data_IF_634927814206
#
_entry.id   IF_634927814206
#
_cell.length_a   1.000
_cell.length_b   1.000
_cell.length_c   1.000
_cell.angle_alpha   90.00
_cell.angle_beta   90.00
_cell.angle_gamma   90.00
#
_symmetry.space_group_name_H-M   'P 1'
#
loop_
_entity.id
_entity.type
_entity.pdbx_description
1 polymer ?
#
# COMPACT_ATOMS: atom_id res chain seq x y z
N UNK A 1 -27.24 18.97 -30.73
CA UNK A 1 -26.79 18.46 -29.56
C UNK A 1 -25.77 19.34 -28.86
N UNK A 2 -25.80 19.96 -27.71
CA UNK A 2 -24.67 20.40 -27.20
C UNK A 2 -24.08 19.21 -25.88
N UNK A 3 -22.51 19.35 -26.32
CA UNK A 3 -22.05 18.48 -25.15
C UNK A 3 -22.17 18.82 -23.52
N UNK A 4 -22.95 17.81 -22.84
CA UNK A 4 -23.67 17.84 -21.47
C UNK A 4 -21.79 18.53 -20.83
N UNK A 5 -21.84 19.54 -20.01
CA UNK A 5 -21.20 20.27 -19.47
C UNK A 5 -21.30 19.56 -18.16
N UNK A 6 -19.76 18.49 -17.88
CA UNK A 6 -19.94 17.99 -16.42
C UNK A 6 -20.06 18.97 -15.58
N UNK A 7 -20.81 18.39 -14.61
CA UNK A 7 -20.34 19.22 -13.08
C UNK A 7 -19.50 18.70 -12.20
N UNK A 8 -18.07 18.61 -12.73
CA UNK A 8 -17.52 18.21 -11.39
C UNK A 8 -16.75 19.89 -11.35
N UNK A 9 -16.23 20.49 -10.26
CA UNK A 9 -15.71 21.06 -10.00
C UNK A 9 -14.14 21.25 -10.18
N UNK A 10 -13.82 21.60 -11.27
CA UNK A 10 -12.34 22.14 -11.79
C UNK A 10 -12.37 23.36 -11.13
N UNK A 11 -11.70 23.61 -9.93
CA UNK A 11 -11.67 25.24 -9.98
C UNK A 11 -11.15 25.39 -11.19
N UNK A 12 -11.93 26.87 -11.56
CA UNK A 12 -11.06 27.08 -13.32
C UNK A 12 -9.67 27.73 -12.29
N UNK A 13 -8.78 27.29 -13.16
CA UNK A 13 -7.07 27.72 -13.01
C UNK A 13 -6.42 26.64 -12.69
N UNK A 14 -7.01 25.40 -12.56
CA UNK A 14 -5.92 24.23 -11.43
C UNK A 14 -5.98 23.30 -12.56
N UNK A 15 -4.48 22.86 -12.77
CA UNK A 15 -4.27 22.19 -13.65
C UNK A 15 -3.58 20.75 -12.97
N UNK A 16 -3.94 19.65 -12.96
CA UNK A 16 -3.73 18.65 -12.83
C UNK A 16 -2.57 17.70 -13.71
N UNK A 17 -1.21 18.24 -13.24
CA UNK A 17 -0.06 17.13 -13.77
C UNK A 17 -0.63 15.39 -14.20
N UNK A 18 0.21 15.20 -15.28
CA UNK A 18 -0.03 13.51 -15.42
C UNK A 18 1.09 12.91 -16.50
N UNK A 19 1.56 12.69 -15.38
CA UNK A 19 3.07 12.05 -15.96
C UNK A 19 2.75 11.54 -17.34
N UNK A 20 3.70 11.10 -18.31
CA UNK A 20 3.34 9.86 -19.14
C UNK A 20 3.95 8.80 -18.65
N UNK A 21 5.28 8.93 -18.26
CA UNK A 21 6.04 7.56 -17.83
C UNK A 21 6.23 7.55 -17.06
N UNK A 22 6.02 5.95 -16.08
CA UNK A 22 6.12 5.52 -14.82
C UNK A 22 7.38 6.22 -14.44
N UNK A 23 7.35 7.00 -13.05
CA UNK A 23 8.70 6.96 -12.21
C UNK A 23 7.91 6.07 -10.72
N UNK A 24 9.23 6.17 -10.18
CA UNK A 24 9.06 5.86 -8.44
C UNK A 24 8.29 6.43 -7.97
N UNK A 25 7.91 7.90 -7.78
CA UNK A 25 6.85 8.33 -6.90
C UNK A 25 5.58 8.08 -7.85
N UNK A 26 5.02 7.86 -8.79
CA UNK A 26 3.98 7.76 -9.77
C UNK A 26 3.65 6.27 -9.71
N UNK A 27 4.31 5.35 -9.30
CA UNK A 27 4.59 3.67 -9.03
C UNK A 27 3.73 3.87 -7.69
N UNK A 28 4.30 4.70 -6.46
CA UNK A 28 4.12 4.91 -5.00
C UNK A 28 2.59 5.36 -4.72
N UNK A 29 2.33 6.26 -5.65
CA UNK A 29 1.06 7.15 -4.92
C UNK A 29 0.07 6.28 -5.71
N UNK A 30 0.44 5.39 -7.15
CA UNK A 30 -0.84 5.02 -7.76
C UNK A 30 -1.04 3.07 -6.78
N UNK A 31 0.07 2.82 -6.79
CA UNK A 31 -0.33 1.29 -5.32
C UNK A 31 -0.55 1.78 -4.13
N UNK A 32 -0.38 2.96 -3.90
CA UNK A 32 -1.42 3.14 -2.20
C UNK A 32 -2.62 3.67 -2.95
N UNK A 33 -3.02 4.12 -3.87
CA UNK A 33 -4.43 4.64 -4.05
C UNK A 33 -5.16 3.41 -4.12
N UNK A 34 -4.23 2.35 -4.96
CA UNK A 34 -5.09 0.85 -5.72
C UNK A 34 -4.92 0.07 -4.35
N UNK A 35 -4.61 -0.28 -3.35
CA UNK A 35 -4.83 -1.33 -2.31
C UNK A 35 -5.42 -0.62 -1.37
N UNK A 36 -5.24 0.38 -0.02
CA UNK A 36 -6.58 1.65 0.44
C UNK A 36 -6.65 2.55 0.06
N UNK A 37 -6.95 2.98 -1.04
CA UNK A 37 -7.68 3.77 -1.82
C UNK A 37 -8.72 3.65 -2.37
N UNK A 38 -10.23 4.40 -2.92
CA UNK A 38 -10.89 4.41 -3.49
C UNK A 38 -10.91 5.41 -4.90
N UNK A 39 -10.98 5.27 -5.73
CA UNK A 39 -11.16 6.15 -7.19
C UNK A 39 -12.52 6.07 -7.58
N UNK A 40 -13.29 7.20 -6.54
CA UNK A 40 -14.65 7.61 -6.68
C UNK A 40 -14.61 8.96 -8.09
N UNK A 41 -16.46 8.86 -8.44
CA UNK A 41 -16.27 9.47 -9.28
C UNK A 41 -15.65 11.18 -9.78
N UNK A 42 -15.35 11.73 -8.81
CA UNK A 42 -15.11 13.27 -8.41
C UNK A 42 -13.72 13.36 -7.59
N UNK A 43 -12.63 12.11 -7.36
CA UNK A 43 -11.66 12.32 -6.86
C UNK A 43 -11.16 11.09 -6.19
N UNK A 44 -10.26 10.65 -5.90
CA UNK A 44 -8.99 9.95 -4.80
C UNK A 44 -9.30 10.04 -3.94
N UNK A 45 -9.60 8.98 -2.42
CA UNK A 45 -9.15 9.00 -1.45
C UNK A 45 -8.70 7.74 -1.10
N UNK A 46 -7.75 7.99 0.21
CA UNK A 46 -6.85 7.34 0.65
C UNK A 46 -7.02 7.12 2.21
N UNK A 47 -7.45 6.15 2.59
CA UNK A 47 -7.92 5.97 4.01
C UNK A 47 -6.55 5.08 4.90
N UNK A 48 -5.80 5.32 6.03
CA UNK A 48 -5.29 4.40 6.51
C UNK A 48 -5.32 4.90 7.94
N UNK A 49 -4.92 4.26 9.18
CA UNK A 49 -4.63 4.40 10.51
C UNK A 49 -3.19 5.04 10.53
N UNK A 50 -2.60 4.65 10.12
CA UNK A 50 -1.08 5.73 10.16
C UNK A 50 -0.92 6.83 9.52
N UNK A 51 -1.26 7.63 10.63
CA UNK A 51 -0.98 9.27 10.24
C UNK A 51 0.58 9.48 8.99
N UNK A 52 1.47 8.43 9.69
CA UNK A 52 2.66 8.87 8.23
C UNK A 52 2.52 8.70 7.09
N UNK A 53 1.62 7.38 6.89
CA UNK A 53 0.72 7.06 5.83
C UNK A 53 0.19 8.00 4.77
N UNK A 54 -0.82 8.64 5.53
CA UNK A 54 -1.48 10.06 4.76
C UNK A 54 -0.75 10.72 4.48
N UNK A 55 0.29 11.18 5.44
CA UNK A 55 0.91 12.13 5.14
C UNK A 55 1.57 11.99 4.01
N UNK A 56 2.26 10.93 3.85
CA UNK A 56 3.13 10.25 2.77
C UNK A 56 2.46 10.45 1.10
N UNK A 57 1.46 9.88 1.38
CA UNK A 57 0.41 9.75 0.22
C UNK A 57 -0.48 11.35 -0.15
N UNK A 58 -0.51 12.03 1.00
CA UNK A 58 -0.74 13.62 0.59
C UNK A 58 0.81 14.03 -0.04
N UNK A 59 1.63 14.08 0.16
CA UNK A 59 3.00 14.66 -0.25
C UNK A 59 3.33 14.04 -1.79
N UNK A 60 3.21 12.63 -1.77
CA UNK A 60 2.99 12.13 -3.39
C UNK A 60 2.06 12.62 -4.18
N UNK A 61 0.88 12.72 -4.13
CA UNK A 61 -0.42 13.29 -4.38
C UNK A 61 0.18 14.85 -4.95
N UNK A 62 0.49 15.71 -4.38
CA UNK A 62 1.22 17.14 -4.58
C UNK A 62 2.51 17.12 -5.33
N UNK A 63 3.56 15.98 -5.25
CA UNK A 63 4.59 15.94 -5.73
C UNK A 63 4.13 15.70 -7.38
N UNK A 64 3.78 14.32 -7.53
CA UNK A 64 3.22 13.69 -8.84
C UNK A 64 2.12 14.50 -9.54
N UNK A 65 1.20 15.35 -9.10
CA UNK A 65 0.05 15.82 -9.72
C UNK A 65 0.33 17.67 -9.04
N UNK A 66 1.19 17.91 -8.30
CA UNK A 66 0.22 19.38 -8.20
C UNK A 66 -0.76 19.85 -7.30
N UNK A 67 -1.62 18.55 -6.78
CA UNK A 67 -2.84 18.83 -6.07
C UNK A 67 -2.74 18.32 -4.59
N UNK A 68 -3.50 19.43 -4.13
CA UNK A 68 -3.39 19.96 -2.49
C UNK A 68 -4.53 18.73 -1.87
N UNK A 69 -4.12 17.58 -1.62
CA UNK A 69 -5.38 16.62 -0.77
C UNK A 69 -5.50 17.13 0.58
N UNK A 70 -6.73 16.98 0.61
CA UNK A 70 -7.25 17.70 2.34
C UNK A 70 -7.21 16.23 3.19
N UNK A 71 -6.68 16.07 4.23
CA UNK A 71 -6.17 15.15 5.40
C UNK A 71 -7.69 15.14 6.38
N UNK A 72 -8.19 14.38 6.86
CA UNK A 72 -9.31 14.51 7.87
C UNK A 72 -8.69 13.11 8.80
N UNK A 73 -9.78 13.21 9.92
CA UNK A 73 -9.86 12.10 10.97
C UNK A 73 -11.30 11.91 10.81
N UNK A 74 -11.24 10.12 10.63
CA UNK A 74 -13.19 9.82 10.31
C UNK A 74 -12.59 8.82 11.87
N UNK A 75 -13.61 8.19 12.20
CA UNK A 75 -13.86 7.58 13.28
C UNK A 75 -12.80 6.13 13.77
N UNK A 76 -12.26 5.63 14.43
CA UNK A 76 -11.77 4.56 14.88
C UNK A 76 -10.10 4.88 14.62
N UNK A 77 -9.58 6.09 15.00
CA UNK A 77 -8.31 6.57 14.32
C UNK A 77 -7.87 6.83 13.01
N UNK A 78 -8.93 6.36 12.07
CA UNK A 78 -8.68 6.47 10.88
C UNK A 78 -8.57 7.88 9.95
N UNK A 79 -7.26 7.91 9.50
CA UNK A 79 -7.17 9.27 8.96
C UNK A 79 -7.44 8.83 7.27
N UNK A 80 -8.33 9.99 6.58
CA UNK A 80 -8.55 10.09 5.21
C UNK A 80 -7.84 11.25 4.75
N UNK A 81 -6.55 11.23 3.44
CA UNK A 81 -6.84 12.02 2.28
C UNK A 81 -7.40 11.86 1.22
N UNK A 82 -7.79 13.03 1.28
CA UNK A 82 -8.86 13.38 -0.53
C UNK A 82 -8.46 14.55 -1.44
N UNK A 83 -8.34 13.58 -3.03
CA UNK A 83 -8.05 14.97 -4.15
C UNK A 83 -9.49 14.71 -4.72
N UNK A 84 -10.39 15.67 -4.56
CA UNK A 84 -10.87 15.86 -5.64
C UNK A 84 -11.03 16.48 -6.85
N UNK A 85 -10.74 15.89 -8.07
CA UNK A 85 -10.64 16.05 -9.09
C UNK A 85 -10.75 15.06 -9.92
N UNK A 86 -11.75 15.24 -11.26
CA UNK A 86 -12.43 14.02 -11.98
C UNK A 86 -11.38 14.03 -12.56
N UNK A 87 -10.26 14.59 -13.46
CA UNK A 87 -9.48 14.27 -14.10
C UNK A 87 -8.32 13.48 -13.53
N UNK A 88 -8.01 13.95 -12.21
CA UNK A 88 -7.33 12.82 -11.55
C UNK A 88 -7.70 11.63 -11.13
N UNK A 89 -8.79 11.37 -10.91
CA UNK A 89 -9.82 10.31 -10.78
C UNK A 89 -9.67 9.56 -12.16
N UNK A 90 -9.86 10.21 -13.05
CA UNK A 90 -10.07 9.34 -14.44
C UNK A 90 -8.54 8.74 -15.32
N UNK A 91 -7.45 9.51 -14.44
CA UNK A 91 -6.23 9.39 -14.75
C UNK A 91 -5.86 8.22 -14.02
N UNK A 92 -5.74 8.16 -12.89
CA UNK A 92 -5.69 7.48 -12.06
C UNK A 92 -6.33 5.74 -11.75
N UNK A 93 -7.57 5.71 -12.34
CA UNK A 93 -7.88 4.61 -12.78
C UNK A 93 -7.47 3.75 -13.84
N UNK A 94 -7.05 5.11 -14.93
CA UNK A 94 -6.27 3.99 -16.25
C UNK A 94 -5.29 3.50 -15.59
N UNK A 95 -4.09 4.81 -15.10
CA UNK A 95 -2.87 4.14 -14.24
C UNK A 95 -2.67 2.47 -13.39
N UNK A 96 -3.83 2.83 -12.91
CA UNK A 96 -3.96 1.35 -12.09
C UNK A 96 -4.07 0.42 -12.76
N UNK A 97 -4.61 0.28 -13.78
CA UNK A 97 -4.79 -0.73 -15.22
C UNK A 97 -3.67 -1.52 -15.30
N UNK A 98 -3.10 -0.08 -15.69
CA UNK A 98 -1.79 -0.12 -16.87
C UNK A 98 -0.67 -0.43 -15.40
N UNK A 99 -0.67 -0.29 -14.51
CA UNK A 99 0.46 -0.74 -13.45
C UNK A 99 0.83 -2.08 -13.10
N UNK A 100 -0.66 -2.84 -13.37
CA UNK A 100 -0.67 -4.52 -13.15
C UNK A 100 0.08 -5.55 -14.40
N UNK A 101 0.05 -4.88 -15.36
CA UNK A 101 0.74 -4.80 -16.34
C UNK A 101 2.32 -4.46 -16.31
N UNK A 102 2.76 -3.48 -16.24
CA UNK A 102 3.62 -2.85 -16.31
C UNK A 102 4.72 -3.51 -14.91
N UNK A 103 3.82 -3.21 -13.91
CA UNK A 103 4.54 -3.43 -12.94
C UNK A 103 5.86 -5.12 -12.89
N UNK A 104 5.13 -5.87 -13.91
CA UNK A 104 5.65 -7.61 -14.04
C UNK A 104 7.09 -7.14 -14.76
N UNK A 105 7.57 -6.23 -15.30
CA UNK A 105 8.73 -5.70 -16.31
C UNK A 105 9.49 -4.55 -15.73
N UNK A 106 8.70 -3.93 -14.74
CA UNK A 106 9.23 -2.70 -13.82
C UNK A 106 10.67 -2.86 -13.74
N UNK A 107 12.16 -1.94 -13.39
CA UNK A 107 12.76 -1.88 -12.58
C UNK A 107 13.02 -2.59 -11.11
N UNK A 108 13.68 -3.15 -10.84
CA UNK A 108 14.11 -3.50 -9.46
C UNK A 108 13.40 -2.85 -8.39
N UNK A 109 13.64 -1.54 -8.20
CA UNK A 109 13.33 -0.70 -7.44
C UNK A 109 11.87 -0.45 -7.48
N UNK A 110 11.20 -0.11 -8.70
CA UNK A 110 9.65 0.15 -8.78
C UNK A 110 8.95 -1.00 -8.10
N UNK A 111 9.94 -2.15 -8.60
CA UNK A 111 8.66 -3.30 -8.02
C UNK A 111 8.74 -3.33 -6.42
N UNK A 112 10.07 -3.08 -5.75
CA UNK A 112 10.48 -2.73 -4.19
C UNK A 112 9.38 -1.16 -3.73
N UNK A 113 9.09 -0.73 -4.45
CA UNK A 113 8.14 0.09 -3.94
C UNK A 113 6.72 -0.12 -4.20
N UNK A 114 6.43 -1.19 -5.32
CA UNK A 114 5.09 -1.43 -5.20
C UNK A 114 4.96 -2.54 -4.22
N UNK A 115 5.86 -3.46 -3.98
CA UNK A 115 5.69 -4.04 -2.83
C UNK A 115 5.70 -3.74 -1.44
N UNK A 116 6.15 -2.84 -1.18
CA UNK A 116 6.61 -1.79 0.14
C UNK A 116 5.26 -1.34 -0.05
N UNK A 117 4.56 -0.37 -0.61
CA UNK A 117 3.29 -0.38 -0.81
C UNK A 117 1.68 -1.10 -0.14
N UNK A 118 1.81 -2.56 -1.12
CA UNK A 118 1.48 -3.67 -0.38
C UNK A 118 1.00 -4.02 1.08
N UNK A 119 2.40 -4.43 1.36
CA UNK A 119 2.73 -4.30 2.75
C UNK A 119 2.52 -3.36 3.76
N UNK A 120 2.91 -2.21 3.46
CA UNK A 120 2.23 -1.39 4.13
C UNK A 120 0.65 -0.88 4.21
N UNK A 121 0.02 -1.50 3.50
CA UNK A 121 -1.70 -1.25 3.47
C UNK A 121 -1.68 -2.24 4.02
N UNK A 122 -1.65 -3.33 3.88
CA UNK A 122 -2.17 -5.05 3.38
C UNK A 122 -1.77 -5.72 4.49
N UNK A 123 -0.48 -5.38 5.16
CA UNK A 123 0.89 -6.02 5.46
C UNK A 123 0.35 -6.43 7.16
N UNK A 124 0.73 -7.21 7.46
CA UNK A 124 1.16 -7.60 9.30
C UNK A 124 1.93 -8.57 8.93
N UNK A 125 2.49 -8.74 10.66
CA UNK A 125 3.31 -9.98 11.42
C UNK A 125 2.70 -10.27 12.05
N UNK A 126 2.36 -12.05 11.72
CA UNK A 126 1.58 -12.79 12.61
C UNK A 126 2.44 -13.68 13.37
N UNK A 127 2.89 -13.45 14.83
CA UNK A 127 3.92 -13.87 15.70
C UNK A 127 3.07 -14.16 16.91
N UNK A 128 2.71 -15.47 16.41
CA UNK A 128 1.69 -16.65 17.96
C UNK A 128 2.31 -17.90 18.11
N UNK A 129 2.47 -18.84 19.37
CA UNK A 129 2.60 -19.84 19.59
C UNK A 129 3.49 -20.57 18.43
N UNK A 130 4.80 -20.09 18.63
CA UNK A 130 6.11 -20.39 17.61
C UNK A 130 5.99 -20.01 16.76
N UNK A 131 4.83 -19.52 15.61
CA UNK A 131 4.69 -19.63 14.09
C UNK A 131 5.03 -18.02 14.10
N UNK A 132 5.72 -17.59 13.24
CA UNK A 132 6.28 -16.34 12.82
C UNK A 132 5.96 -16.57 10.93
N UNK A 133 5.37 -15.17 10.94
CA UNK A 133 5.12 -15.07 8.99
C UNK A 133 4.46 -13.45 9.05
N UNK A 134 4.87 -13.41 7.80
CA UNK A 134 4.83 -11.75 7.52
C UNK A 134 3.45 -11.81 6.39
N UNK A 135 2.05 -11.66 6.84
CA UNK A 135 0.37 -11.75 5.79
C UNK A 135 0.53 -10.14 5.10
N UNK A 136 0.12 -10.68 4.09
CA UNK A 136 -0.71 -9.45 3.28
C UNK A 136 -1.94 -10.01 2.84
N UNK A 137 -2.89 -9.30 2.91
CA UNK A 137 -4.57 -9.81 3.00
C UNK A 137 -4.81 -9.24 1.61
N UNK A 138 -5.75 -9.74 0.84
CA UNK A 138 -6.25 -9.29 -0.65
C UNK A 138 -7.11 -10.08 -0.95
N UNK A 139 -8.41 -9.50 -1.32
CA UNK A 139 -9.84 -10.27 -1.84
C UNK A 139 -8.87 -10.32 -3.66
N UNK A 140 -8.67 -9.69 -3.91
CA UNK A 140 -8.27 -10.28 -5.15
C UNK A 140 -7.26 -11.09 -5.58
N UNK A 141 -7.33 -12.52 -5.72
CA UNK A 141 -6.51 -13.70 -6.30
C UNK A 141 -5.40 -13.50 -6.93
N UNK A 142 -5.84 -12.84 -7.89
CA UNK A 142 -4.89 -12.50 -8.92
C UNK A 142 -4.07 -11.29 -8.70
N UNK A 143 -4.24 -10.30 -7.79
CA UNK A 143 -2.96 -9.03 -6.95
C UNK A 143 -2.38 -10.02 -6.22
N UNK A 144 -3.05 -11.28 -5.68
CA UNK A 144 -2.20 -12.33 -4.61
C UNK A 144 -0.62 -12.85 -5.45
N UNK A 145 -1.44 -13.59 -6.67
CA UNK A 145 -0.43 -13.99 -7.34
C UNK A 145 0.48 -13.10 -7.88
N UNK A 146 0.11 -11.78 -8.46
CA UNK A 146 1.02 -11.08 -8.99
C UNK A 146 2.06 -10.46 -7.84
N UNK A 147 1.85 -10.25 -6.52
CA UNK A 147 2.97 -10.06 -5.72
C UNK A 147 3.68 -11.35 -5.06
N UNK A 148 3.03 -12.89 -5.09
CA UNK A 148 3.67 -14.36 -5.33
C UNK A 148 4.79 -13.78 -6.31
N UNK A 149 4.74 -13.48 -7.73
CA UNK A 149 5.93 -13.20 -8.60
C UNK A 149 6.28 -12.60 -7.95
N UNK A 150 6.21 -11.55 -7.94
CA UNK A 150 7.34 -10.18 -7.40
C UNK A 150 8.29 -10.32 -6.96
N UNK A 151 7.54 -11.26 -5.51
CA UNK A 151 8.57 -11.46 -4.50
C UNK A 151 9.76 -12.49 -5.24
N UNK A 152 9.40 -13.37 -6.05
CA UNK A 152 10.68 -14.09 -6.80
C UNK A 152 11.61 -13.51 -6.84
N UNK A 153 11.45 -12.05 -7.34
CA UNK A 153 12.45 -11.34 -8.09
C UNK A 153 13.51 -10.68 -6.95
N UNK A 154 13.56 -10.88 -5.45
CA UNK A 154 13.43 -10.42 -4.65
C UNK A 154 14.10 -11.98 -3.65
N UNK A 155 14.36 -12.84 -4.76
CA UNK A 155 14.51 -13.92 -3.85
C UNK A 155 13.55 -15.06 -2.48
N UNK A 156 12.44 -14.52 -2.57
CA UNK A 156 11.88 -14.28 -1.36
C UNK A 156 10.63 -15.41 -1.66
N UNK A 157 10.72 -16.55 -1.23
CA UNK A 157 9.30 -17.48 -1.42
C UNK A 157 8.44 -17.19 -0.51
N UNK A 158 7.34 -17.35 -1.60
CA UNK A 158 5.66 -17.26 -0.40
C UNK A 158 5.04 -18.01 -0.61
N UNK A 159 3.83 -18.30 -0.14
CA UNK A 159 2.93 -19.01 -0.40
C UNK A 159 1.70 -18.65 -0.07
N UNK A 160 0.56 -18.79 -0.85
CA UNK A 160 -0.87 -18.19 -0.88
C UNK A 160 -1.40 -19.09 -0.11
N UNK A 161 -2.17 -18.53 1.03
CA UNK A 161 -3.39 -19.19 2.21
C UNK A 161 -5.09 -18.71 1.38
N UNK A 162 -5.68 -19.63 0.89
CA UNK A 162 -6.42 -19.20 -0.30
C UNK A 162 -7.50 -19.18 0.77
N UNK A 163 -7.51 -19.61 1.95
CA UNK A 163 -8.78 -19.82 2.92
C UNK A 163 -8.74 -18.65 3.40
N UNK A 164 -7.08 -18.14 3.69
CA UNK A 164 -6.93 -16.57 5.02
C UNK A 164 -7.01 -15.15 3.54
N UNK A 165 -7.43 -15.78 1.99
CA UNK A 165 -7.05 -14.55 1.12
C UNK A 165 -5.73 -13.74 1.63
N UNK A 166 -4.55 -14.48 1.70
CA UNK A 166 -3.48 -13.84 2.24
C UNK A 166 -2.22 -14.53 1.46
N UNK A 167 -1.10 -13.93 1.00
CA UNK A 167 0.48 -13.96 0.75
C UNK A 167 0.76 -14.21 2.35
N UNK A 168 1.65 -15.79 2.05
CA UNK A 168 2.30 -15.59 3.64
C UNK A 168 4.08 -15.49 2.76
N UNK A 169 4.69 -15.06 3.65
CA UNK A 169 6.47 -15.38 4.04
C UNK A 169 6.66 -15.76 5.10
N UNK A 170 7.09 -16.86 5.36
CA UNK A 170 7.19 -17.80 6.31
C UNK A 170 8.83 -18.64 6.66
N UNK A 171 9.72 -18.74 7.70
CA UNK A 171 10.66 -19.07 7.81
C UNK A 171 11.60 -18.13 8.37
N UNK A 172 12.82 -18.55 8.76
CA UNK A 172 13.42 -17.81 8.80
C UNK A 172 14.42 -16.88 8.13
N UNK A 173 15.08 -17.75 6.94
CA UNK A 173 15.58 -17.15 5.83
C UNK A 173 14.62 -15.89 5.30
N UNK A 174 13.45 -16.73 4.38
CA UNK A 174 12.38 -15.65 4.14
C UNK A 174 12.12 -14.51 4.71
N UNK A 175 11.87 -14.37 5.83
CA UNK A 175 11.64 -12.96 7.03
C UNK A 175 12.59 -12.36 6.60
N UNK A 176 13.89 -12.87 6.99
CA UNK A 176 15.30 -12.15 6.71
C UNK A 176 15.54 -11.40 5.46
N UNK A 177 15.28 -12.22 4.48
CA UNK A 177 15.18 -11.82 3.14
C UNK A 177 14.35 -10.08 2.34
N UNK A 178 12.92 -10.49 3.28
CA UNK A 178 11.64 -9.38 3.33
C UNK A 178 12.09 -8.61 3.90
N UNK A 179 12.73 -8.58 5.46
CA UNK A 179 13.34 -7.77 6.14
C UNK A 179 14.68 -6.65 5.56
N UNK A 180 15.42 -7.33 4.96
CA UNK A 180 16.88 -7.07 4.02
C UNK A 180 16.37 -5.94 2.47
N UNK A 181 14.94 -6.41 1.99
CA UNK A 181 14.99 -6.20 0.61
C UNK A 181 13.78 -5.19 0.07
N UNK A 182 12.78 -5.68 1.18
CA UNK A 182 11.88 -5.05 1.05
C UNK A 182 11.06 -4.07 2.39
N UNK A 183 10.75 -4.93 3.77
CA UNK A 183 10.85 -4.01 4.51
C UNK A 183 9.28 -3.32 4.50
N UNK A 184 8.73 -3.42 6.12
CA UNK A 184 7.59 -1.91 6.05
C UNK A 184 8.39 -1.06 5.79
N UNK A 185 7.59 0.48 5.81
CA UNK A 185 7.65 1.58 6.08
C UNK A 185 8.78 2.00 7.28
N UNK A 186 9.31 3.23 7.75
CA UNK A 186 9.24 3.14 8.66
C UNK A 186 8.30 3.89 9.21
N UNK A 187 7.90 4.00 10.97
CA UNK A 187 6.75 4.33 11.59
C UNK A 187 5.55 4.23 10.84
N UNK A 188 5.09 3.22 10.75
CA UNK A 188 4.02 2.03 10.02
C UNK A 188 3.32 1.17 11.28
N UNK A 189 2.20 2.03 12.02
CA UNK A 189 1.85 1.23 12.82
C UNK A 189 0.58 0.11 12.88
N UNK A 190 0.65 -0.97 13.11
CA UNK A 190 -1.03 -1.38 13.45
C UNK A 190 -1.90 -0.89 13.87
N UNK A 191 -3.14 -1.29 13.89
CA UNK A 191 -4.84 -0.62 14.21
C UNK A 191 -4.88 -1.60 15.63
N UNK A 192 -4.51 -0.69 16.75
CA UNK A 192 -4.80 -1.76 18.22
C UNK A 192 -6.02 -1.62 18.33
N UNK A 193 -6.91 -0.93 18.07
CA UNK A 193 -8.42 -0.42 18.49
C UNK A 193 -9.76 -1.40 17.39
N UNK A 194 -8.68 -1.99 16.45
CA UNK A 194 -9.79 -3.49 16.02
C UNK A 194 -9.86 -4.31 16.81
N UNK A 195 -11.40 -4.36 17.23
CA UNK A 195 -11.63 -5.72 17.98
C UNK A 195 -10.82 -6.80 18.27
N UNK A 196 -10.35 -7.51 16.92
CA UNK A 196 -9.96 -8.27 16.81
C UNK A 196 -8.58 -8.31 16.51
N UNK A 197 -7.75 -6.93 17.10
CA UNK A 197 -6.24 -6.89 17.21
C UNK A 197 -5.57 -7.94 18.20
N UNK A 198 -4.70 -8.47 17.32
CA UNK A 198 -3.88 -9.74 18.76
C UNK A 198 -3.00 -8.45 19.46
N UNK A 199 -2.35 -7.29 19.15
CA UNK A 199 -1.82 -6.21 19.60
C UNK A 199 -2.80 -5.14 19.91
N UNK A 200 -2.84 -5.03 21.30
CA UNK A 200 -3.97 -4.74 22.25
C UNK A 200 -3.44 -2.97 22.42
N UNK A 201 -1.97 -2.71 21.78
CA UNK A 201 -1.24 -1.56 22.25
C UNK A 201 -0.47 -0.87 20.52
N UNK A 202 -0.01 0.53 20.11
CA UNK A 202 0.25 0.91 19.42
C UNK A 202 1.75 0.84 19.14
N UNK A 203 1.98 -0.18 18.04
CA UNK A 203 2.90 -0.91 17.59
C UNK A 203 3.59 -0.59 15.87
N UNK A 204 4.78 -0.32 16.05
CA UNK A 204 5.54 -0.30 14.40
C UNK A 204 5.70 -1.61 13.94
N UNK A 205 5.13 -2.01 12.77
CA UNK A 205 5.59 -2.88 12.11
C UNK A 205 6.83 -3.20 12.13
N UNK A 206 7.94 -2.39 11.77
CA UNK A 206 9.08 -3.11 11.98
C UNK A 206 9.82 -3.56 13.10
N UNK A 207 8.90 -3.10 13.94
CA UNK A 207 9.29 -3.53 15.72
C UNK A 207 9.01 -4.94 15.73
N UNK A 208 7.68 -4.78 15.51
CA UNK A 208 6.86 -6.77 15.93
C UNK A 208 7.89 -7.73 14.59
N UNK A 209 7.95 -7.09 13.03
CA UNK A 209 9.38 -7.90 12.70
C UNK A 209 10.60 -8.24 13.32
N UNK A 210 11.03 -7.21 13.87
CA UNK A 210 12.39 -7.86 14.70
C UNK A 210 12.03 -8.27 15.98
N UNK A 211 10.94 -8.08 16.73
CA UNK A 211 10.88 -9.45 17.73
C UNK A 211 10.81 -10.69 17.04
N UNK A 212 10.10 -11.08 15.80
CA UNK A 212 9.62 -12.26 15.48
C UNK A 212 11.14 -12.93 15.02
N UNK A 213 11.79 -12.00 14.18
CA UNK A 213 13.54 -11.82 13.78
C UNK A 213 14.06 -12.40 14.93
N UNK A 214 14.10 -11.83 15.75
CA UNK A 214 14.82 -12.36 17.16
C UNK A 214 14.74 -13.25 17.93
N UNK A 215 13.66 -13.76 17.95
CA UNK A 215 12.93 -15.09 18.65
C UNK A 215 13.33 -16.31 18.00
N UNK A 216 14.12 -16.05 16.40
CA UNK A 216 14.83 -17.08 15.64
C UNK A 216 16.27 -17.02 16.34
N UNK A 217 16.47 -16.07 17.37
CA UNK A 217 18.58 -16.07 17.97
C UNK A 217 18.36 -16.71 19.16
N UNK A 218 17.27 -16.82 19.96
CA UNK A 218 16.66 -16.86 21.49
C UNK A 218 16.65 -18.68 21.96
N UNK A 219 16.28 -19.49 20.39
CA UNK A 219 15.94 -20.39 20.61
C UNK A 219 16.86 -21.76 20.25
N UNK A 220 18.64 -21.27 20.08
CA UNK A 220 19.51 -21.49 20.12
C UNK A 220 20.37 -21.52 21.48
#
# INVERSE_FOLDING_TARGET
>A
MLPNKRKGKCIAGREVFKPESWTEDLVHVIAHLMFDGSVERYGCVYYNSSETNVDHVSDLLNKVFGVKAKKKIRDNSIYAVSAYYIELADYVREKERELLGYIQLAPIEEKKIFLQAFFDDEGSIYYKKGKRRIRGSQDSIVLLELVKKLLVDFNIYSRIDTAARAIEISGKSEILKFKGKINFSKNIFINSERKNSIWKQKLEKREILNKAVNSYLCST
#
